data_IF_697363453155
#
_entry.id   IF_697363453155
#
_cell.length_a   1.000
_cell.length_b   1.000
_cell.length_c   1.000
_cell.angle_alpha   90.00
_cell.angle_beta   90.00
_cell.angle_gamma   90.00
#
_symmetry.space_group_name_H-M   'P 1'
#
loop_
_entity.id
_entity.type
_entity.pdbx_description
1 polymer ?
#
# COMPACT_ATOMS: atom_id res chain seq x y z
N UNK A 1 -31.28 38.76 -29.44
CA UNK A 1 -31.56 38.28 -28.39
C UNK A 1 -31.38 36.72 -29.04
N UNK A 2 -32.18 36.05 -29.90
CA UNK A 2 -32.35 34.68 -30.29
C UNK A 2 -30.34 34.59 -30.78
N UNK A 3 -29.95 34.78 -31.44
CA UNK A 3 -28.70 34.78 -31.73
C UNK A 3 -27.22 34.71 -30.97
N UNK A 4 -27.51 35.37 -29.87
CA UNK A 4 -26.87 35.27 -28.76
C UNK A 4 -26.50 34.59 -28.41
N UNK A 5 -27.85 33.74 -27.79
CA UNK A 5 -28.13 32.92 -27.05
C UNK A 5 -27.56 30.89 -27.69
N UNK A 6 -27.54 31.44 -28.84
CA UNK A 6 -27.40 30.48 -29.55
C UNK A 6 -25.62 30.41 -29.82
N UNK A 7 -25.06 31.22 -29.63
CA UNK A 7 -23.45 31.77 -29.48
C UNK A 7 -23.15 31.25 -28.17
N UNK A 8 -23.86 31.80 -26.76
CA UNK A 8 -23.78 31.03 -25.30
C UNK A 8 -23.74 29.96 -25.48
N UNK A 9 -24.72 29.04 -25.64
CA UNK A 9 -24.55 27.43 -26.08
C UNK A 9 -23.66 26.54 -26.70
N UNK A 10 -23.10 27.36 -28.11
CA UNK A 10 -21.81 26.63 -28.48
C UNK A 10 -20.52 26.53 -27.71
N UNK A 11 -20.48 27.58 -26.97
CA UNK A 11 -19.22 27.94 -26.06
C UNK A 11 -18.87 27.05 -24.89
N UNK A 12 -20.71 26.38 -23.66
CA UNK A 12 -20.59 25.84 -23.12
C UNK A 12 -20.20 24.03 -23.53
N UNK A 13 -20.79 23.82 -24.59
CA UNK A 13 -20.27 22.57 -25.68
C UNK A 13 -19.48 21.81 -25.24
N UNK A 14 -18.15 23.24 -25.89
CA UNK A 14 -16.68 22.66 -26.10
C UNK A 14 -15.68 22.37 -24.41
N UNK A 15 -16.26 22.46 -23.70
CA UNK A 15 -15.72 22.04 -22.33
C UNK A 15 -15.09 20.98 -21.81
N UNK A 16 -15.95 19.86 -22.34
CA UNK A 16 -15.71 18.77 -21.92
C UNK A 16 -14.51 17.93 -23.19
N UNK A 17 -14.24 18.78 -24.36
CA UNK A 17 -13.24 17.81 -25.08
C UNK A 17 -11.84 18.54 -24.44
N UNK A 18 -11.66 19.11 -23.15
CA UNK A 18 -10.31 19.43 -22.59
C UNK A 18 -10.17 18.69 -21.02
N UNK A 19 -11.17 17.62 -20.93
CA UNK A 19 -11.39 16.98 -19.07
C UNK A 19 -11.14 15.30 -19.75
N UNK A 20 -9.86 14.94 -19.27
CA UNK A 20 -9.61 13.48 -19.19
C UNK A 20 -8.72 13.05 -20.11
N UNK A 21 -7.77 13.45 -20.36
CA UNK A 21 -6.15 12.66 -20.63
C UNK A 21 -6.29 12.04 -19.15
N UNK A 22 -7.04 10.88 -18.85
CA UNK A 22 -6.31 10.02 -17.97
C UNK A 22 -5.29 9.38 -18.76
N UNK A 23 -4.33 9.09 -17.91
CA UNK A 23 -3.06 8.13 -18.43
C UNK A 23 -3.43 7.16 -17.39
N UNK A 24 -4.01 6.45 -18.14
CA UNK A 24 -3.74 5.26 -17.66
C UNK A 24 -2.74 4.54 -17.86
N UNK A 25 -1.72 4.83 -16.82
CA UNK A 25 -0.56 4.13 -16.94
C UNK A 25 -0.77 2.84 -16.69
N UNK A 26 -0.77 2.14 -18.19
CA UNK A 26 -0.90 0.63 -17.87
C UNK A 26 0.48 0.07 -17.09
N UNK A 27 -0.01 -0.44 -15.87
CA UNK A 27 1.11 -1.12 -15.26
C UNK A 27 1.87 -2.07 -15.69
N UNK A 28 2.94 -1.28 -15.99
CA UNK A 28 4.31 -2.69 -16.74
C UNK A 28 4.22 -3.39 -16.34
N UNK A 29 4.00 -4.72 -16.80
CA UNK A 29 3.81 -5.85 -16.66
C UNK A 29 5.35 -6.37 -15.37
N UNK A 30 4.65 -6.28 -14.10
CA UNK A 30 5.55 -6.50 -13.70
C UNK A 30 6.67 -8.06 -13.30
N UNK A 31 7.25 -7.59 -14.04
CA UNK A 31 7.96 -8.81 -13.97
C UNK A 31 8.70 -9.35 -12.30
N UNK A 32 7.92 -10.63 -11.96
CA UNK A 32 8.32 -10.82 -10.14
C UNK A 32 9.66 -11.62 -10.88
N UNK A 33 10.66 -11.35 -10.17
CA UNK A 33 11.99 -11.75 -9.80
C UNK A 33 11.58 -13.10 -9.50
N UNK A 34 11.51 -14.34 -9.64
CA UNK A 34 11.54 -15.56 -8.85
C UNK A 34 12.70 -15.82 -7.41
N UNK A 35 13.51 -15.00 -7.22
CA UNK A 35 14.38 -14.86 -5.95
C UNK A 35 13.48 -14.17 -5.00
N UNK A 36 12.46 -13.18 -5.17
CA UNK A 36 11.73 -12.40 -4.24
C UNK A 36 10.09 -13.36 -3.42
N UNK A 37 10.08 -14.40 -4.38
CA UNK A 37 9.35 -15.07 -4.16
C UNK A 37 8.45 -15.07 -2.30
N UNK A 38 9.87 -15.38 -1.90
CA UNK A 38 9.99 -15.95 -0.35
C UNK A 38 9.27 -14.59 0.67
N UNK A 39 9.54 -13.68 -0.09
CA UNK A 39 9.19 -12.15 0.18
C UNK A 39 7.45 -12.22 -0.10
N UNK A 40 6.95 -12.58 -1.35
CA UNK A 40 5.67 -12.24 -1.54
C UNK A 40 4.56 -12.89 -0.69
N UNK A 41 5.26 -14.70 -0.80
CA UNK A 41 4.14 -15.59 -0.23
C UNK A 41 4.33 -15.49 1.51
N UNK A 42 5.67 -14.44 2.26
CA UNK A 42 4.92 -14.23 3.20
C UNK A 42 4.42 -13.52 3.62
N UNK A 43 4.42 -12.30 2.99
CA UNK A 43 3.73 -11.08 3.12
C UNK A 43 2.07 -11.96 2.60
N UNK A 44 1.37 -12.27 1.52
CA UNK A 44 0.36 -12.76 1.60
C UNK A 44 -0.40 -11.93 1.39
N UNK A 45 -0.73 -10.80 0.16
CA UNK A 45 -1.15 -9.49 0.26
C UNK A 45 -2.13 -9.65 -0.58
N UNK A 46 -3.28 -11.04 -0.90
CA UNK A 46 -4.51 -11.17 -1.68
C UNK A 46 -5.28 -10.08 -1.25
N UNK A 47 -5.65 -10.30 0.25
CA UNK A 47 -6.39 -9.21 0.87
C UNK A 47 -6.38 -7.93 0.88
N UNK A 48 -4.83 -7.69 1.02
CA UNK A 48 -4.39 -6.47 1.48
C UNK A 48 -5.37 -5.35 0.39
N UNK A 49 -4.77 -3.95 0.28
CA UNK A 49 -5.47 -2.74 -0.21
C UNK A 49 -4.86 -2.43 -1.59
N UNK A 50 -5.03 -2.11 -2.27
CA UNK A 50 -4.21 -2.25 -3.56
C UNK A 50 -2.94 -1.21 -3.79
N UNK A 51 -3.04 -0.22 -2.81
CA UNK A 51 -2.07 0.35 -2.60
C UNK A 51 -1.04 -0.41 -1.88
N UNK A 52 -1.24 -1.26 -1.22
CA UNK A 52 -0.17 -1.72 -0.43
C UNK A 52 0.19 -3.03 -1.49
N UNK A 53 -0.29 -3.52 -2.27
CA UNK A 53 -0.11 -4.59 -3.31
C UNK A 53 0.53 -3.97 -4.07
N UNK A 54 0.71 -3.10 -4.29
CA UNK A 54 1.32 -2.33 -5.89
C UNK A 54 2.92 -2.19 -5.46
N UNK A 55 3.23 -1.09 -4.02
CA UNK A 55 4.23 -1.34 -3.40
C UNK A 55 4.71 -2.65 -3.04
N UNK A 56 4.36 -3.25 -2.13
CA UNK A 56 4.96 -4.80 -2.17
C UNK A 56 5.43 -5.21 -3.51
N UNK A 57 4.88 -5.86 -4.72
CA UNK A 57 4.79 -5.40 -5.89
C UNK A 57 6.14 -5.34 -6.50
N UNK A 58 6.48 -3.73 -6.41
CA UNK A 58 7.36 -2.63 -6.53
C UNK A 58 8.68 -3.60 -6.15
N UNK A 59 8.68 -3.91 -4.37
CA UNK A 59 9.76 -4.52 -3.67
C UNK A 59 10.32 -5.40 -4.37
N UNK A 60 9.22 -6.80 -4.65
CA UNK A 60 9.61 -7.84 -5.54
C UNK A 60 10.41 -7.98 -6.39
N UNK A 61 9.97 -6.62 -7.72
CA UNK A 61 10.54 -6.61 -8.81
C UNK A 61 11.78 -5.85 -9.06
N UNK A 62 12.20 -5.22 -8.02
CA UNK A 62 13.38 -4.01 -8.07
C UNK A 62 14.57 -4.77 -7.95
N UNK A 63 15.45 -4.50 -9.24
CA UNK A 63 16.58 -4.98 -9.11
C UNK A 63 17.36 -3.82 -8.51
N UNK A 64 18.34 -4.46 -7.59
CA UNK A 64 19.70 -3.53 -6.89
C UNK A 64 20.70 -4.11 -7.80
N UNK A 65 21.26 -4.84 -8.15
CA UNK A 65 22.12 -5.06 -8.92
C UNK A 65 22.82 -4.38 -9.83
N UNK A 66 21.35 -3.64 -11.01
CA UNK A 66 21.68 -3.28 -12.30
C UNK A 66 21.08 -1.61 -11.83
N UNK A 67 21.09 -1.24 -10.30
CA UNK A 67 21.10 0.26 -10.25
C UNK A 67 22.23 0.85 -9.98
N UNK A 68 22.34 2.17 -10.41
CA UNK A 68 23.45 2.48 -10.76
C UNK A 68 24.45 2.48 -9.21
N UNK A 69 24.03 3.00 -8.12
CA UNK A 69 24.04 2.91 -6.93
C UNK A 69 25.23 1.51 -6.16
N UNK A 70 25.12 0.55 -7.05
CA UNK A 70 25.37 -0.84 -6.85
C UNK A 70 27.29 -0.52 -6.90
N UNK A 71 27.56 -1.96 -6.05
CA UNK A 71 28.96 -2.39 -5.67
C UNK A 71 28.88 -3.92 -5.03
N UNK A 72 29.89 -4.34 -5.48
CA UNK A 72 29.91 -5.59 -5.53
C UNK A 72 30.40 -5.61 -4.37
N UNK A 73 31.01 -4.61 -3.25
CA UNK A 73 31.94 -5.09 -1.89
C UNK A 73 30.70 -4.53 -0.78
N UNK A 74 29.04 -4.23 -0.96
CA UNK A 74 28.26 -4.08 0.00
C UNK A 74 27.34 -5.45 0.56
N UNK A 75 27.22 -5.43 1.66
CA UNK A 75 26.65 -6.83 1.76
C UNK A 75 25.22 -6.24 1.99
N UNK A 76 24.37 -5.47 2.01
CA UNK A 76 23.14 -4.89 1.74
C UNK A 76 22.71 -4.09 1.07
N UNK A 77 21.61 -3.64 0.64
CA UNK A 77 21.23 -2.77 0.11
C UNK A 77 19.88 -2.13 0.53
N UNK A 78 19.72 -0.40 1.12
CA UNK A 78 18.63 -0.64 1.61
C UNK A 78 18.09 0.47 0.52
N UNK A 79 16.27 0.12 -0.04
CA UNK A 79 16.11 0.76 -0.82
C UNK A 79 14.75 1.14 -0.13
N UNK A 80 13.91 2.30 -0.73
CA UNK A 80 12.77 2.75 0.02
C UNK A 80 11.65 3.33 -1.08
N UNK A 81 10.60 2.40 -0.89
CA UNK A 81 9.70 2.81 -2.11
C UNK A 81 8.22 3.62 -1.28
N UNK A 82 8.02 4.49 -1.95
CA UNK A 82 6.73 5.40 -0.99
C UNK A 82 5.62 5.75 -2.55
N UNK A 83 4.62 6.05 -1.55
CA UNK A 83 3.23 6.91 -2.33
C UNK A 83 2.74 7.94 -0.66
N UNK A 84 2.06 8.47 -1.47
CA UNK A 84 1.27 9.26 0.02
C UNK A 84 0.87 8.67 1.35
N UNK A 85 0.75 7.86 0.88
CA UNK A 85 0.11 7.17 2.35
C UNK A 85 0.60 5.58 2.70
N UNK A 86 1.77 5.33 1.95
CA UNK A 86 2.29 4.46 1.98
C UNK A 86 3.84 4.20 1.93
N UNK A 87 4.70 3.37 2.86
CA UNK A 87 6.36 2.96 2.56
C UNK A 87 6.94 2.37 2.91
N UNK A 88 7.37 1.07 2.28
CA UNK A 88 8.48 0.52 2.47
C UNK A 88 9.84 0.59 2.47
N UNK A 89 10.79 -0.08 3.40
CA UNK A 89 11.84 0.21 3.47
C UNK A 89 12.38 -1.23 3.55
N UNK A 90 13.06 -1.85 2.40
CA UNK A 90 13.54 -3.17 2.17
C UNK A 90 14.78 -3.02 1.80
N UNK A 91 15.67 -4.12 2.41
CA UNK A 91 16.88 -4.61 2.49
C UNK A 91 17.23 -5.30 1.45
N UNK A 92 18.20 -5.51 0.57
CA UNK A 92 18.48 -6.22 -0.80
C UNK A 92 19.95 -7.32 0.36
N UNK A 93 20.22 -8.40 -0.55
CA UNK A 93 21.21 -8.74 -0.10
C UNK A 93 22.34 -8.25 -1.35
N UNK A 94 23.69 -9.18 -1.64
CA UNK A 94 24.41 -8.67 -2.68
C UNK A 94 23.80 -9.19 -3.91
N UNK A 95 22.96 -10.20 -3.94
CA UNK A 95 22.13 -11.01 -4.75
C UNK A 95 20.91 -10.35 -5.60
N UNK A 96 20.17 -9.07 -4.77
CA UNK A 96 19.36 -9.17 -4.86
C UNK A 96 17.77 -9.47 -3.94
N UNK A 97 18.22 -10.08 -3.09
CA UNK A 97 17.13 -11.14 -3.11
C UNK A 97 16.94 -10.06 -1.27
N UNK A 98 15.50 -9.75 -1.18
CA UNK A 98 15.08 -9.20 0.13
C UNK A 98 14.85 -9.71 1.04
N UNK A 99 15.70 -9.33 2.15
CA UNK A 99 16.38 -10.05 3.13
C UNK A 99 15.31 -9.46 5.01
N UNK A 100 14.88 -8.13 4.05
CA UNK A 100 14.26 -7.89 5.24
C UNK A 100 13.39 -6.19 5.02
N UNK A 101 11.92 -6.14 4.90
CA UNK A 101 10.84 -5.02 4.93
C UNK A 101 10.55 -4.69 6.44
N UNK A 102 10.25 -2.95 6.27
CA UNK A 102 9.59 -2.45 7.37
C UNK A 102 8.94 -1.81 6.61
N UNK A 103 7.38 -1.70 6.51
CA UNK A 103 6.21 -1.23 6.01
C UNK A 103 5.21 -0.90 7.09
N UNK A 104 4.73 0.77 5.99
CA UNK A 104 3.75 1.54 6.95
C UNK A 104 3.00 2.26 6.25
N UNK A 105 1.66 2.07 6.04
CA UNK A 105 0.45 2.60 5.63
C UNK A 105 -0.14 3.05 6.59
N UNK A 106 -1.40 4.24 5.96
CA UNK A 106 -2.12 4.63 6.77
C UNK A 106 -3.19 5.13 5.91
N UNK A 107 -4.62 4.95 6.28
CA UNK A 107 -5.75 4.96 5.82
C UNK A 107 -6.04 3.79 4.73
N UNK A 108 -5.84 2.63 5.24
CA UNK A 108 -5.77 1.37 3.81
C UNK A 108 -7.07 0.58 4.14
N UNK A 109 -7.80 0.02 3.16
CA UNK A 109 -8.75 -1.06 4.03
C UNK A 109 -8.45 -1.86 4.33
N UNK A 110 -9.16 -2.06 5.54
CA UNK A 110 -8.88 -3.39 6.59
C UNK A 110 -9.44 -4.78 5.88
N UNK A 111 -8.85 -5.60 5.91
CA UNK A 111 -9.22 -7.51 5.94
C UNK A 111 -10.48 -7.40 6.71
N UNK A 112 -11.71 -8.53 5.68
CA UNK A 112 -12.65 -8.82 6.52
C UNK A 112 -12.81 -9.45 7.94
N UNK A 113 -11.43 -10.36 8.02
CA UNK A 113 -11.23 -10.93 9.70
C UNK A 113 -11.29 -9.51 10.97
N UNK A 114 -10.65 -8.46 10.42
CA UNK A 114 -10.04 -7.42 11.57
C UNK A 114 -11.45 -6.33 11.71
N UNK A 115 -12.38 -5.98 10.74
CA UNK A 115 -13.87 -5.60 10.91
C UNK A 115 -14.69 -6.58 11.35
N UNK A 116 -14.85 -7.91 11.59
CA UNK A 116 -15.48 -8.72 11.88
C UNK A 116 -15.18 -8.57 13.40
N UNK A 117 -14.12 -8.63 13.80
CA UNK A 117 -13.35 -8.83 15.09
C UNK A 117 -13.63 -6.95 15.90
N UNK A 118 -13.42 -6.01 14.86
CA UNK A 118 -13.80 -4.72 15.74
C UNK A 118 -15.06 -4.74 15.93
N UNK A 119 -16.25 -4.92 15.29
CA UNK A 119 -17.66 -5.13 15.14
C UNK A 119 -18.53 -6.19 16.71
N UNK A 120 -17.56 -7.36 16.57
CA UNK A 120 -17.52 -8.12 17.67
C UNK A 120 -17.79 -7.81 19.27
N UNK A 121 -16.17 -6.92 19.00
CA UNK A 121 -15.89 -6.51 20.69
C UNK A 121 -15.91 -4.99 20.43
N UNK A 122 -16.32 -4.29 19.59
CA UNK A 122 -16.45 -2.91 19.81
C UNK A 122 -17.74 -2.58 19.39
N UNK A 123 -18.95 -2.58 19.29
CA UNK A 123 -20.10 -2.76 18.93
C UNK A 123 -20.61 -0.82 18.77
N UNK A 124 -21.01 -0.29 17.64
CA UNK A 124 -21.11 1.04 17.69
C UNK A 124 -19.82 2.52 17.46
N UNK A 125 -18.46 1.48 17.44
CA UNK A 125 -17.34 2.36 17.21
C UNK A 125 -16.85 2.12 16.09
N UNK A 126 -16.66 3.15 15.50
CA UNK A 126 -15.52 3.69 14.16
C UNK A 126 -14.54 4.07 13.98
N UNK A 127 -14.11 3.14 13.05
CA UNK A 127 -12.67 3.40 12.97
C UNK A 127 -12.13 5.04 12.24
N UNK A 128 -11.69 6.16 13.21
CA UNK A 128 -11.05 7.11 12.63
C UNK A 128 -9.86 7.26 11.34
N UNK A 129 -8.81 6.52 12.29
CA UNK A 129 -7.71 6.44 11.12
C UNK A 129 -7.22 4.94 11.71
N UNK A 130 -6.68 4.73 10.67
CA UNK A 130 -5.46 3.47 10.77
C UNK A 130 -4.13 3.43 10.42
N UNK A 131 -3.52 2.55 11.03
CA UNK A 131 -2.03 2.82 10.48
C UNK A 131 -1.57 0.65 10.07
N UNK A 132 -1.53 0.25 8.99
CA UNK A 132 -1.12 -1.02 8.43
C UNK A 132 0.33 -0.85 8.94
N UNK A 133 0.85 -1.64 9.52
CA UNK A 133 2.24 -2.34 9.60
C UNK A 133 2.63 -3.53 9.30
N UNK A 134 3.69 -3.72 8.22
CA UNK A 134 4.35 -5.28 8.13
C UNK A 134 5.87 -4.81 8.50
N UNK A 135 6.09 -6.21 9.22
CA UNK A 135 7.21 -6.63 8.84
C UNK A 135 7.94 -7.97 8.15
N UNK A 136 8.68 -7.70 7.49
CA UNK A 136 9.46 -9.08 6.96
C UNK A 136 10.88 -9.24 6.97
N UNK A 137 10.95 -10.71 7.77
CA UNK A 137 12.34 -11.14 7.82
C UNK A 137 12.51 -12.66 7.14
N UNK A 138 14.12 -12.62 6.01
CA UNK A 138 13.85 -14.07 5.52
C UNK A 138 13.70 -14.94 6.76
N UNK A 139 14.03 -15.16 7.72
CA UNK A 139 14.26 -16.41 8.44
C UNK A 139 12.46 -16.28 10.01
N UNK A 140 11.86 -14.95 9.64
CA UNK A 140 10.58 -15.12 10.27
C UNK A 140 9.49 -15.09 9.54
N UNK A 141 9.60 -14.72 8.86
CA UNK A 141 8.34 -14.53 7.80
C UNK A 141 7.93 -13.44 7.91
N UNK A 142 6.65 -13.09 7.77
CA UNK A 142 5.97 -11.78 7.66
C UNK A 142 5.29 -11.55 8.89
N UNK A 143 5.05 -10.36 9.46
CA UNK A 143 4.06 -9.68 10.86
C UNK A 143 3.04 -8.59 10.55
N UNK A 144 2.09 -8.89 10.34
CA UNK A 144 1.16 -7.71 9.98
C UNK A 144 0.54 -7.49 11.42
N UNK A 145 0.33 -5.81 11.47
CA UNK A 145 -0.44 -5.00 13.00
C UNK A 145 -1.46 -4.21 12.25
N UNK A 146 -2.63 -3.94 12.58
CA UNK A 146 -2.98 -2.68 12.63
C UNK A 146 -3.25 -2.18 13.27
N UNK A 147 -2.86 -1.00 13.89
CA UNK A 147 -3.08 -0.06 14.70
C UNK A 147 -4.20 1.03 14.20
N UNK A 148 -5.18 1.20 15.31
CA UNK A 148 -6.55 1.41 14.95
C UNK A 148 -7.03 2.69 16.03
N UNK A 149 -7.62 3.82 15.55
CA UNK A 149 -7.62 4.90 16.49
C UNK A 149 -9.42 4.79 16.66
N UNK A 150 -10.30 4.70 17.35
CA UNK A 150 -11.68 3.96 17.65
C UNK A 150 -12.17 5.54 18.11
N UNK A 151 -13.35 5.82 17.79
CA UNK A 151 -14.35 6.62 18.16
C UNK A 151 -16.04 6.32 18.67
N UNK A 152 -16.31 6.99 19.33
CA UNK A 152 -17.55 7.06 19.65
C UNK A 152 -17.80 7.89 20.46
N UNK A 153 -18.95 9.01 19.88
CA UNK A 153 -19.00 10.44 20.38
C UNK A 153 -17.63 11.06 20.67
N UNK A 154 -17.74 11.33 21.56
CA UNK A 154 -16.44 12.24 22.43
C UNK A 154 -15.43 11.67 22.58
N UNK A 155 -15.68 9.88 22.95
CA UNK A 155 -14.61 8.70 23.49
C UNK A 155 -13.55 8.65 22.24
N UNK A 156 -12.40 8.56 22.71
CA UNK A 156 -11.41 7.69 21.77
C UNK A 156 -10.66 6.81 22.34
N UNK A 157 -10.18 5.92 21.75
CA UNK A 157 -9.67 4.58 22.22
C UNK A 157 -8.53 3.46 20.85
N UNK A 158 -7.69 3.65 21.46
CA UNK A 158 -6.90 2.99 20.24
C UNK A 158 -6.58 1.59 20.49
N UNK A 159 -6.80 0.62 19.43
CA UNK A 159 -6.41 -0.47 19.57
C UNK A 159 -5.50 -1.43 18.73
N UNK A 160 -4.83 -3.07 18.96
CA UNK A 160 -4.10 -3.68 18.29
C UNK A 160 -4.68 -4.37 17.53
N UNK A 161 -4.58 -5.27 16.66
CA UNK A 161 -5.38 -6.03 15.86
C UNK A 161 -3.91 -6.61 14.72
N UNK A 162 -3.63 -8.07 14.67
CA UNK A 162 -3.59 -8.84 13.87
C UNK A 162 -3.65 -8.91 12.80
N UNK A 163 -3.32 -9.76 11.40
CA UNK A 163 -4.63 -10.11 10.73
C UNK A 163 -5.62 -11.03 10.58
N UNK A 164 -5.57 -11.66 11.69
CA UNK A 164 -6.88 -13.14 11.99
C UNK A 164 -7.96 -12.18 12.84
N UNK A 165 -7.61 -11.04 12.85
CA UNK A 165 -8.59 -10.22 13.98
C UNK A 165 -7.91 -10.36 15.70
N UNK A 166 -6.92 -10.99 16.27
CA UNK A 166 -6.38 -11.14 17.31
C UNK A 166 -5.90 -10.03 17.71
N UNK A 167 -6.50 -9.12 19.13
CA UNK A 167 -6.26 -8.41 19.45
C UNK A 167 -5.36 -8.19 20.59
N UNK A 168 -3.97 -7.27 20.95
CA UNK A 168 -2.44 -7.47 20.96
C UNK A 168 -2.93 -6.47 21.87
#
# INVERSE_FOLDING_TARGET
MKKVILGLLALGLAIPAFTQDVKVEELSEVVIRPMNFKYLNAIDSREAAVPVRMLERMVASYDVTEAEFYREDFDFYTVSFFIPDGKIVAEYDADGKVIRTIEKFKDVALPDEVKTALLDRFPNWTVSKDVYRVTYTEDNGAKKIYKLLLVNGDKKMRVKVDNIGTFL
#
